data_IF_506355083571
#
_entry.id   IF_506355083571
#
_cell.length_a   1.000
_cell.length_b   1.000
_cell.length_c   1.000
_cell.angle_alpha   90.00
_cell.angle_beta   90.00
_cell.angle_gamma   90.00
#
_symmetry.space_group_name_H-M   'P 1'
#
loop_
_entity.id
_entity.type
_entity.pdbx_description
1 polymer ?
#
# COMPACT_ATOMS: atom_id res chain seq x y z
N UNK A 1 -50.76 -0.98 -46.20
CA UNK A 1 -50.93 -1.91 -45.16
C UNK A 1 -49.86 -1.59 -43.94
N UNK A 2 -50.09 -2.10 -42.61
CA UNK A 2 -49.68 -1.25 -41.14
C UNK A 2 -47.97 -2.03 -40.87
N UNK A 3 -47.96 -1.20 -40.12
CA UNK A 3 -46.66 -2.06 -39.80
C UNK A 3 -46.33 -2.94 -38.13
N UNK A 4 -45.65 -3.78 -38.08
CA UNK A 4 -45.06 -4.56 -37.51
C UNK A 4 -44.15 -4.44 -36.40
N UNK A 5 -43.74 -3.52 -35.97
CA UNK A 5 -42.21 -2.87 -34.86
C UNK A 5 -42.62 -4.17 -33.90
N UNK A 6 -41.56 -5.22 -34.16
CA UNK A 6 -41.62 -5.97 -32.36
C UNK A 6 -40.98 -4.95 -31.78
N UNK A 7 -41.13 -4.62 -29.94
CA UNK A 7 -40.40 -4.20 -29.32
C UNK A 7 -39.91 -5.20 -27.80
N UNK A 8 -38.90 -5.82 -28.02
CA UNK A 8 -38.39 -6.49 -27.17
C UNK A 8 -38.03 -5.26 -25.70
N UNK A 9 -38.40 -5.55 -24.45
CA UNK A 9 -38.20 -4.58 -23.73
C UNK A 9 -37.82 -6.28 -22.25
N UNK A 10 -36.56 -5.78 -22.51
CA UNK A 10 -35.91 -7.31 -21.44
C UNK A 10 -35.80 -6.49 -19.90
N UNK A 11 -36.27 -6.47 -19.24
CA UNK A 11 -35.89 -5.96 -18.04
C UNK A 11 -34.80 -6.88 -17.27
N UNK A 12 -33.98 -6.88 -17.09
CA UNK A 12 -32.94 -7.20 -16.27
C UNK A 12 -32.90 -6.60 -14.79
N UNK A 13 -33.85 -7.12 -13.94
CA UNK A 13 -33.61 -7.26 -12.65
C UNK A 13 -32.43 -7.41 -12.21
N UNK A 14 -31.59 -6.53 -11.32
CA UNK A 14 -30.72 -7.00 -11.46
C UNK A 14 -30.61 -7.13 -9.52
N UNK A 15 -31.15 -8.48 -8.88
CA UNK A 15 -31.21 -8.79 -7.67
C UNK A 15 -29.41 -8.62 -6.86
N UNK A 16 -29.49 -7.71 -6.18
CA UNK A 16 -28.81 -7.10 -5.28
C UNK A 16 -28.28 -8.24 -4.28
N UNK A 17 -27.39 -9.08 -4.17
CA UNK A 17 -27.58 -10.68 -3.65
C UNK A 17 -26.72 -9.94 -2.27
N UNK A 18 -27.54 -9.70 -1.50
CA UNK A 18 -26.22 -8.95 -0.32
C UNK A 18 -26.03 -10.65 0.60
N UNK A 19 -24.97 -11.07 0.14
CA UNK A 19 -24.37 -12.65 0.99
C UNK A 19 -24.11 -11.77 2.03
N UNK A 20 -24.63 -12.85 3.48
CA UNK A 20 -24.24 -12.99 4.43
C UNK A 20 -22.97 -13.42 4.40
N UNK A 21 -22.01 -12.61 4.98
CA UNK A 21 -20.64 -13.72 5.62
C UNK A 21 -20.39 -14.06 6.39
N UNK A 22 -20.08 -14.98 6.52
CA UNK A 22 -19.71 -16.17 7.95
C UNK A 22 -18.29 -15.48 8.55
N UNK A 23 -18.57 -15.06 9.28
CA UNK A 23 -17.28 -13.91 9.91
C UNK A 23 -16.10 -15.18 10.74
N UNK A 24 -15.27 -15.48 9.62
CA UNK A 24 -13.97 -16.09 10.36
C UNK A 24 -13.15 -15.09 11.19
N UNK A 25 -12.46 -14.84 12.51
CA UNK A 25 -12.19 -13.78 13.52
C UNK A 25 -11.47 -13.20 13.26
N UNK A 26 -11.70 -11.99 13.01
CA UNK A 26 -10.32 -11.33 12.78
C UNK A 26 -9.60 -11.18 13.89
N UNK A 27 -8.23 -11.07 14.30
CA UNK A 27 -7.33 -11.26 15.20
C UNK A 27 -7.72 -10.19 16.18
N UNK A 28 -7.52 -10.24 17.46
CA UNK A 28 -7.78 -8.97 19.05
C UNK A 28 -6.89 -8.34 18.24
N UNK A 29 -7.53 -7.33 18.42
CA UNK A 29 -6.15 -5.89 18.17
C UNK A 29 -6.21 -5.44 16.79
N UNK A 30 -6.93 -6.36 16.10
CA UNK A 30 -7.48 -5.69 14.74
C UNK A 30 -8.61 -4.69 14.25
N UNK A 31 -8.35 -3.66 14.21
CA UNK A 31 -9.43 -2.74 13.42
C UNK A 31 -9.22 -2.40 11.77
N UNK A 32 -10.24 -2.36 10.97
CA UNK A 32 -10.42 -2.36 9.55
C UNK A 32 -10.70 -0.47 10.08
N UNK A 33 -10.06 0.14 9.62
CA UNK A 33 -9.93 1.87 9.30
C UNK A 33 -10.71 2.27 8.05
N UNK A 34 -10.41 1.46 6.82
CA UNK A 34 -10.82 1.91 5.33
C UNK A 34 -10.67 0.63 4.78
N UNK A 35 -11.37 0.57 3.52
CA UNK A 35 -12.00 -0.53 2.56
C UNK A 35 -12.38 -1.70 3.26
N UNK A 36 -12.67 -2.53 2.16
CA UNK A 36 -13.48 -4.07 2.76
C UNK A 36 -12.55 -5.06 1.84
N UNK A 37 -12.47 -6.10 3.16
CA UNK A 37 -12.01 -7.41 2.89
C UNK A 37 -12.79 -8.46 3.72
N UNK A 38 -12.79 -9.67 3.03
CA UNK A 38 -13.85 -10.52 3.52
C UNK A 38 -12.43 -11.54 4.39
N UNK A 39 -12.35 -11.68 5.61
CA UNK A 39 -11.77 -12.32 6.59
C UNK A 39 -12.41 -13.56 6.90
N UNK A 40 -13.21 -14.30 6.29
CA UNK A 40 -13.83 -15.72 6.17
C UNK A 40 -12.75 -16.32 6.13
N UNK A 41 -11.72 -16.03 6.14
CA UNK A 41 -10.75 -17.62 5.60
C UNK A 41 -9.65 -17.77 6.21
N UNK A 42 -8.59 -18.03 5.93
CA UNK A 42 -7.14 -18.20 6.80
C UNK A 42 -6.54 -17.03 5.52
N UNK A 43 -7.47 -16.76 4.88
CA UNK A 43 -6.08 -15.29 3.68
C UNK A 43 -7.82 -14.83 3.30
N UNK A 44 -7.25 -13.36 3.01
CA UNK A 44 -8.64 -12.56 2.31
C UNK A 44 -7.55 -11.61 1.53
N UNK A 45 -8.52 -11.54 0.63
CA UNK A 45 -8.35 -10.81 -0.83
C UNK A 45 -8.85 -9.38 -0.55
N UNK A 46 -7.97 -8.50 -0.53
CA UNK A 46 -8.49 -7.28 -0.53
C UNK A 46 -9.43 -6.47 -1.74
N UNK A 47 -10.56 -6.06 -1.62
CA UNK A 47 -11.05 -5.46 -2.80
C UNK A 47 -10.55 -4.58 -3.59
N UNK A 48 -11.40 -3.81 -4.52
CA UNK A 48 -10.86 -2.81 -5.30
C UNK A 48 -10.14 -1.69 -4.85
N UNK A 49 -10.38 -1.46 -3.95
CA UNK A 49 -9.58 -0.61 -3.11
C UNK A 49 -9.11 -0.68 -2.01
N UNK A 50 -7.51 -0.01 -1.50
CA UNK A 50 -6.71 -0.37 -0.21
C UNK A 50 -7.60 -0.04 0.87
N UNK A 51 -6.89 -1.03 1.86
CA UNK A 51 -7.60 -1.47 2.82
C UNK A 51 -6.12 -0.68 4.16
N UNK A 52 -6.98 -0.44 4.91
CA UNK A 52 -6.13 0.41 6.19
C UNK A 52 -6.25 -0.25 6.86
N UNK A 53 -5.61 -1.01 7.77
CA UNK A 53 -5.73 -1.74 9.41
C UNK A 53 -5.00 -1.22 10.51
N UNK A 54 -5.62 -1.24 11.28
CA UNK A 54 -5.38 -0.62 13.01
C UNK A 54 -4.30 -1.67 13.59
N UNK A 55 -3.15 -2.03 13.90
CA UNK A 55 -3.49 -2.73 14.66
C UNK A 55 -2.95 -2.65 16.29
N UNK A 56 -2.73 -3.10 17.14
CA UNK A 56 -2.53 -3.22 18.59
C UNK A 56 -0.96 -3.40 18.64
N UNK A 57 -0.18 -2.16 19.56
CA UNK A 57 -0.60 -1.07 19.64
C UNK A 57 -0.62 0.04 19.27
N UNK A 58 -0.93 0.33 17.86
CA UNK A 58 -0.81 1.46 17.32
C UNK A 58 -0.73 1.29 15.66
N UNK A 59 -0.09 -0.06 15.56
CA UNK A 59 0.44 0.01 14.04
C UNK A 59 -0.35 0.40 13.01
N UNK A 60 -0.09 1.28 11.87
CA UNK A 60 -0.54 0.82 10.63
C UNK A 60 -0.19 0.21 9.40
N UNK A 61 -1.37 -0.60 9.14
CA UNK A 61 -0.88 -1.43 7.62
C UNK A 61 -1.80 -1.21 6.43
N UNK A 62 -1.39 -0.37 5.71
CA UNK A 62 -1.95 0.13 4.17
C UNK A 62 -1.77 -1.39 3.06
N UNK A 63 -2.71 -1.73 2.65
CA UNK A 63 -2.65 -3.57 1.90
C UNK A 63 -3.25 -1.97 0.75
N UNK A 64 -2.49 -2.80 -0.56
CA UNK A 64 -2.61 -2.31 -2.15
C UNK A 64 -3.92 -3.70 -2.30
N UNK A 65 -4.88 -2.63 -3.28
CA UNK A 65 -6.00 -3.26 -3.67
C UNK A 65 -6.08 -5.10 -4.59
N UNK A 66 -6.44 -5.78 -4.19
CA UNK A 66 -6.20 -7.01 -4.58
C UNK A 66 -5.35 -7.85 -3.95
N UNK A 67 -4.54 -7.21 -2.91
CA UNK A 67 -3.90 -7.94 -2.11
C UNK A 67 -3.99 -9.20 -0.97
N UNK A 68 -3.23 -10.24 -0.84
CA UNK A 68 -3.40 -11.77 -0.53
C UNK A 68 -2.81 -11.27 0.99
N UNK A 69 -3.94 -11.47 2.14
CA UNK A 69 -2.96 -11.35 3.38
C UNK A 69 -3.81 -12.80 4.21
N UNK A 70 -3.18 -12.60 5.18
CA UNK A 70 -3.62 -13.80 6.41
C UNK A 70 -2.89 -13.12 7.44
N UNK A 71 -3.31 -13.56 8.87
CA UNK A 71 -2.63 -13.35 9.83
C UNK A 71 -2.50 -14.45 10.62
N UNK A 72 -0.67 -15.01 11.41
CA UNK A 72 -0.98 -15.71 11.94
C UNK A 72 -0.82 -15.71 13.01
N UNK A 73 -0.35 -16.84 14.45
CA UNK A 73 -0.31 -16.75 15.89
C UNK A 73 0.94 -15.77 15.58
N UNK A 74 0.73 -14.80 17.07
CA UNK A 74 1.50 -13.22 17.14
C UNK A 74 3.08 -14.16 17.82
N UNK A 75 4.35 -14.10 17.69
CA UNK A 75 5.06 -14.41 18.46
C UNK A 75 5.85 -13.55 19.56
N UNK A 76 6.70 -14.43 20.32
CA UNK A 76 7.63 -13.32 21.17
C UNK A 76 9.28 -12.92 20.52
N UNK A 77 9.18 -12.90 19.93
CA UNK A 77 11.05 -12.62 19.33
C UNK A 77 11.88 -11.98 20.06
N UNK A 78 13.09 -12.22 20.10
CA UNK A 78 14.39 -11.45 21.44
C UNK A 78 14.99 -9.95 20.43
N UNK A 79 13.86 -9.07 19.78
CA UNK A 79 14.30 -7.85 19.73
C UNK A 79 14.52 -6.67 20.00
N UNK A 80 14.31 -6.87 21.67
CA UNK A 80 14.56 -5.83 22.35
C UNK A 80 15.89 -5.32 22.53
N UNK A 81 16.54 -4.34 23.24
CA UNK A 81 17.73 -4.13 24.08
C UNK A 81 18.14 -5.89 24.87
N UNK A 82 19.23 -5.86 24.74
CA UNK A 82 20.20 -7.26 25.05
C UNK A 82 18.46 -8.24 24.97
N UNK A 83 18.49 -8.34 24.20
CA UNK A 83 17.41 -10.24 23.34
C UNK A 83 16.42 -10.09 24.12
N UNK A 84 15.81 -8.93 24.81
CA UNK A 84 14.57 -8.50 25.61
C UNK A 84 13.40 -9.49 24.42
N UNK A 85 12.70 -10.01 24.76
CA UNK A 85 11.21 -10.97 23.83
C UNK A 85 10.21 -9.93 23.36
N UNK A 86 10.37 -9.47 22.45
CA UNK A 86 9.38 -8.25 22.06
C UNK A 86 7.93 -9.30 21.35
N UNK A 87 6.42 -8.76 21.80
CA UNK A 87 5.37 -9.36 21.58
C UNK A 87 5.75 -9.03 19.49
N UNK A 88 5.49 -10.11 18.75
CA UNK A 88 5.28 -9.53 17.79
C UNK A 88 4.21 -9.74 16.57
N UNK A 89 3.70 -8.88 15.93
CA UNK A 89 2.09 -9.82 15.19
C UNK A 89 2.97 -9.92 14.34
N UNK A 90 1.81 -11.05 13.22
CA UNK A 90 2.55 -11.85 12.57
C UNK A 90 1.15 -12.02 11.23
N UNK A 91 2.22 -10.87 10.10
CA UNK A 91 1.32 -10.87 8.95
C UNK A 91 1.67 -11.53 8.03
N UNK A 92 1.10 -12.34 7.23
CA UNK A 92 1.11 -12.93 5.99
C UNK A 92 0.49 -11.74 5.09
N UNK A 93 1.65 -11.94 3.80
CA UNK A 93 1.88 -11.38 2.50
C UNK A 93 2.09 -12.33 1.07
N UNK A 94 0.61 -13.42 0.73
CA UNK A 94 0.61 -13.88 -0.14
C UNK A 94 1.33 -13.05 -1.68
N UNK A 95 1.02 -12.06 -1.88
CA UNK A 95 0.18 -10.90 -2.97
C UNK A 95 0.31 -9.90 -2.82
N UNK A 96 0.54 -8.92 -3.52
CA UNK A 96 0.81 -7.28 -3.83
C UNK A 96 1.24 -6.88 -2.10
N UNK A 97 1.12 -5.36 -1.90
CA UNK A 97 2.10 -4.72 -1.33
C UNK A 97 1.31 -3.91 0.00
N UNK A 98 2.21 -4.17 0.99
CA UNK A 98 1.63 -3.98 2.61
C UNK A 98 2.83 -2.62 3.11
N UNK A 99 2.15 -1.30 3.10
CA UNK A 99 2.85 -0.27 3.78
C UNK A 99 2.55 -0.15 5.20
N UNK A 100 4.06 -0.36 6.05
CA UNK A 100 3.96 -0.72 7.20
C UNK A 100 3.89 0.19 7.92
N UNK A 101 3.29 1.29 8.99
CA UNK A 101 3.77 1.97 9.57
C UNK A 101 3.60 1.54 11.14
N UNK A 102 4.81 1.60 12.30
CA UNK A 102 5.19 1.49 13.61
C UNK A 102 5.62 2.67 14.25
N UNK A 103 4.53 3.33 14.87
CA UNK A 103 4.69 4.34 15.66
C UNK A 103 6.45 4.25 16.34
N UNK A 104 7.08 5.46 16.95
CA UNK A 104 8.36 5.27 17.57
C UNK A 104 7.99 4.76 18.78
N UNK A 105 7.20 5.22 19.48
CA UNK A 105 7.06 4.78 21.10
C UNK A 105 6.60 3.43 21.44
N UNK A 106 6.09 2.67 20.17
CA UNK A 106 5.98 1.30 20.50
C UNK A 106 7.05 0.20 20.88
N UNK A 107 8.60 0.74 19.93
CA UNK A 107 9.92 -0.21 20.27
C UNK A 107 9.71 -1.02 21.69
N UNK A 108 8.94 -0.61 22.62
CA UNK A 108 8.68 -1.62 23.85
C UNK A 108 7.99 -2.76 23.95
N UNK A 109 6.92 -2.84 23.14
CA UNK A 109 6.04 -3.39 23.09
C UNK A 109 5.17 -4.45 21.83
N UNK A 110 5.81 -3.38 20.89
CA UNK A 110 5.64 -4.36 19.34
C UNK A 110 6.39 -4.59 18.11
N UNK A 111 5.97 -5.72 17.97
CA UNK A 111 7.14 -5.42 16.28
C UNK A 111 5.74 -6.22 15.37
N UNK A 112 5.95 -6.00 14.28
CA UNK A 112 5.27 -6.60 12.89
C UNK A 112 6.41 -7.25 12.03
N UNK A 113 5.84 -8.50 12.29
CA UNK A 113 6.70 -9.82 11.12
C UNK A 113 5.58 -9.93 9.93
N UNK A 114 6.49 -9.05 8.56
CA UNK A 114 5.40 -9.88 7.23
C UNK A 114 6.50 -10.90 6.83
N UNK A 115 5.56 -11.88 6.44
CA UNK A 115 6.09 -13.30 5.91
C UNK A 115 5.26 -12.87 4.74
N UNK A 116 6.50 -13.48 3.70
CA UNK A 116 6.35 -13.43 2.07
C UNK A 116 6.32 -14.63 1.80
N UNK A 117 5.97 -14.97 0.54
CA UNK A 117 6.38 -16.48 -0.11
C UNK A 117 7.97 -16.86 0.13
N UNK A 118 8.57 -17.79 0.04
CA UNK A 118 9.83 -18.28 -0.31
C UNK A 118 10.66 -18.18 0.93
N UNK A 119 10.28 -18.32 2.29
CA UNK A 119 10.82 -18.06 3.26
C UNK A 119 11.60 -16.36 3.32
N UNK A 120 11.11 -15.54 2.50
CA UNK A 120 11.66 -14.44 3.30
C UNK A 120 10.40 -13.91 4.22
N UNK A 121 10.98 -13.18 5.21
CA UNK A 121 10.77 -12.08 6.34
C UNK A 121 11.14 -10.85 5.91
N UNK A 122 9.93 -9.80 6.98
CA UNK A 122 11.17 -8.56 7.53
C UNK A 122 9.70 -8.40 8.74
N UNK A 123 10.88 -7.66 9.16
CA UNK A 123 10.69 -7.13 10.81
C UNK A 123 10.64 -5.68 10.70
N UNK A 124 9.28 -5.31 10.56
CA UNK A 124 9.47 -3.79 11.47
C UNK A 124 9.65 -3.57 13.07
N UNK A 125 10.67 -2.74 13.53
CA UNK A 125 10.24 -2.21 14.86
C UNK A 125 9.99 -0.94 15.22
N UNK A 126 10.23 -0.04 14.49
CA UNK A 126 9.40 1.10 14.62
C UNK A 126 10.09 2.12 12.99
N UNK A 127 9.13 3.20 12.65
CA UNK A 127 9.05 3.77 11.66
C UNK A 127 8.47 3.15 10.46
N UNK A 128 8.58 3.47 9.45
CA UNK A 128 8.09 3.15 8.09
C UNK A 128 8.88 2.42 7.11
N UNK A 129 7.84 0.93 6.89
CA UNK A 129 8.48 0.12 6.10
C UNK A 129 7.88 -0.55 5.24
N UNK A 130 7.72 -1.18 3.69
CA UNK A 130 7.15 -1.50 3.16
C UNK A 130 7.28 -3.01 2.66
N UNK A 131 6.44 -3.47 2.18
CA UNK A 131 6.77 -5.06 1.72
C UNK A 131 6.12 -5.58 0.59
N UNK A 132 6.42 -5.78 -0.22
CA UNK A 132 5.98 -5.85 -1.77
C UNK A 132 5.91 -7.29 -1.96
N UNK A 133 5.16 -8.25 -2.14
CA UNK A 133 5.17 -9.49 -3.16
C UNK A 133 4.56 -9.46 -4.27
N UNK A 134 5.55 -9.98 -5.48
CA UNK A 134 4.94 -9.84 -6.91
C UNK A 134 5.60 -11.14 -7.67
N UNK A 135 5.62 -11.66 -8.22
CA UNK A 135 6.00 -13.05 -9.19
C UNK A 135 6.93 -13.09 -8.66
N UNK A 136 6.46 -14.00 -6.96
CA UNK A 136 7.41 -15.03 -6.72
C UNK A 136 8.69 -14.26 -5.60
N UNK A 137 8.90 -13.08 -6.14
CA UNK A 137 9.96 -12.18 -5.81
C UNK A 137 9.37 -11.57 -4.26
N UNK A 138 9.61 -10.77 -3.06
CA UNK A 138 9.64 -11.04 -1.90
C UNK A 138 10.75 -9.02 -1.58
N UNK A 139 10.05 -8.07 -1.63
CA UNK A 139 11.05 -6.72 -1.44
C UNK A 139 10.76 -6.04 -0.32
N UNK A 140 11.63 -6.27 0.50
CA UNK A 140 11.53 -5.42 1.98
C UNK A 140 11.97 -4.01 1.34
N UNK A 141 11.47 -2.90 2.01
CA UNK A 141 12.09 -1.39 1.78
C UNK A 141 11.87 -0.61 2.96
N UNK A 142 13.04 0.16 3.91
CA UNK A 142 12.86 0.35 4.83
C UNK A 142 13.24 1.90 4.46
N UNK A 143 11.78 2.86 4.65
CA UNK A 143 11.90 4.34 4.49
C UNK A 143 12.28 4.89 6.24
N UNK A 144 12.00 4.43 6.71
CA UNK A 144 12.54 5.64 8.54
C UNK A 144 12.76 4.10 9.44
N UNK A 145 13.61 4.45 10.37
CA UNK A 145 13.59 3.68 11.57
C UNK A 145 14.57 2.11 11.56
N UNK A 146 14.10 0.99 12.24
CA UNK A 146 14.40 0.13 12.29
C UNK A 146 13.64 -1.44 11.80
N UNK A 147 14.44 -1.81 10.55
CA UNK A 147 14.21 -2.99 10.07
C UNK A 147 15.24 -3.99 9.74
N UNK A 148 14.47 -5.15 9.98
CA UNK A 148 15.34 -6.53 10.14
C UNK A 148 14.09 -6.96 8.64
N UNK A 149 15.50 -7.74 7.75
CA UNK A 149 15.19 -9.37 6.88
C UNK A 149 15.61 -10.24 7.42
N UNK A 150 14.99 -11.80 6.92
CA UNK A 150 15.40 -12.69 6.77
C UNK A 150 14.93 -13.25 5.96
N UNK A 151 15.87 -14.45 5.73
CA UNK A 151 16.07 -15.16 4.65
C UNK A 151 16.59 -16.37 5.10
N UNK A 152 15.80 -17.33 5.59
CA UNK A 152 15.56 -18.59 5.82
C UNK A 152 16.00 -18.31 7.38
N UNK A 153 17.16 -18.57 8.27
CA UNK A 153 17.49 -18.53 9.72
C UNK A 153 17.98 -17.08 10.25
N UNK A 154 18.92 -16.65 9.09
CA UNK A 154 19.16 -15.68 8.77
C UNK A 154 18.73 -14.14 9.15
N UNK A 155 18.95 -13.43 9.70
CA UNK A 155 18.82 -12.39 9.80
C UNK A 155 19.39 -11.07 9.50
N UNK A 156 19.31 -10.11 8.96
CA UNK A 156 20.30 -9.20 8.98
C UNK A 156 19.59 -7.06 8.73
N UNK A 157 20.32 -6.93 9.17
CA UNK A 157 19.77 -5.23 9.39
C UNK A 157 19.38 -5.00 7.98
N UNK A 158 18.37 -4.11 7.58
CA UNK A 158 18.07 -3.17 6.33
C UNK A 158 18.26 -1.66 6.78
N UNK A 159 18.92 -1.11 6.31
CA UNK A 159 19.05 0.56 6.91
C UNK A 159 18.05 1.31 5.94
N UNK A 160 17.97 2.28 6.58
CA UNK A 160 16.62 3.41 6.50
C UNK A 160 17.30 3.76 4.81
N UNK A 161 16.15 3.92 4.07
CA UNK A 161 16.30 4.11 2.81
C UNK A 161 16.91 3.10 1.72
N UNK A 162 17.03 2.01 2.21
CA UNK A 162 17.49 0.71 1.73
C UNK A 162 16.46 -0.40 1.40
N UNK A 163 16.31 -0.92 0.22
CA UNK A 163 15.43 -1.71 -0.49
C UNK A 163 16.35 -3.46 -0.43
N UNK A 164 15.69 -4.23 -0.22
CA UNK A 164 16.35 -5.85 -0.28
C UNK A 164 15.20 -6.79 -1.05
N UNK A 165 15.55 -7.17 -2.30
CA UNK A 165 14.59 -8.32 -2.46
C UNK A 165 15.33 -9.55 -2.80
N UNK A 166 14.34 -10.21 -2.42
CA UNK A 166 14.51 -11.68 -2.29
C UNK A 166 13.62 -13.04 -3.50
N UNK A 167 14.39 -13.50 -4.10
CA UNK A 167 13.42 -14.54 -4.74
C UNK A 167 13.79 -15.58 -4.25
N UNK A 168 12.19 -16.76 -5.01
CA UNK A 168 13.17 -18.26 -4.32
C UNK A 168 14.00 -18.49 -5.42
N UNK A 169 14.98 -19.52 -4.74
CA UNK A 169 15.89 -20.09 -4.85
C UNK A 169 17.01 -19.16 -4.92
N UNK A 170 17.48 -17.97 -5.11
CA UNK A 170 18.24 -16.91 -5.25
C UNK A 170 18.79 -16.04 -3.94
N UNK A 171 17.82 -16.61 -2.75
CA UNK A 171 18.67 -15.96 -1.39
C UNK A 171 18.31 -14.00 -1.61
N UNK A 172 19.53 -13.80 -0.96
CA UNK A 172 19.28 -12.49 -0.55
C UNK A 172 19.41 -11.50 -1.71
N UNK A 173 19.09 -10.71 -2.46
CA UNK A 173 19.47 -9.87 -3.58
C UNK A 173 20.38 -8.32 -2.92
N UNK A 174 20.88 -8.10 -3.48
CA UNK A 174 21.86 -6.98 -2.76
C UNK A 174 21.57 -5.91 -2.41
N UNK A 175 21.55 -4.98 -1.02
CA UNK A 175 20.79 -4.02 -1.13
C UNK A 175 21.10 -2.92 -2.08
N UNK A 176 20.01 -2.09 -2.44
CA UNK A 176 19.91 -1.13 -3.15
C UNK A 176 19.03 0.33 -2.65
N UNK A 177 19.62 1.52 -2.93
CA UNK A 177 18.25 2.67 -2.17
C UNK A 177 17.18 2.61 -2.72
N UNK A 178 15.99 2.80 -1.43
CA UNK A 178 14.68 3.09 -1.95
C UNK A 178 14.29 4.09 -3.42
N UNK A 179 13.25 4.17 -4.05
CA UNK A 179 13.55 5.61 -4.72
C UNK A 179 12.92 6.69 -3.96
N UNK A 180 13.64 7.41 -3.82
CA UNK A 180 13.73 9.15 -3.22
C UNK A 180 11.88 8.99 -3.51
N UNK A 181 11.91 10.12 -2.56
CA UNK A 181 10.51 10.68 -2.55
C UNK A 181 11.09 11.72 -3.59
N UNK A 182 9.72 11.98 -4.76
CA UNK A 182 9.82 13.30 -5.84
C UNK A 182 9.96 14.66 -4.66
N UNK A 183 11.27 15.28 -4.94
CA UNK A 183 11.10 17.00 -4.78
C UNK A 183 10.07 17.10 -5.62
N UNK A 184 8.35 17.25 -5.51
CA UNK A 184 7.41 17.53 -6.51
C UNK A 184 7.67 18.66 -5.88
N UNK A 185 8.12 19.82 -6.77
CA UNK A 185 7.67 20.92 -6.88
C UNK A 185 5.83 21.20 -6.60
N UNK A 186 6.07 22.09 -5.46
CA UNK A 186 4.63 22.64 -5.65
C UNK A 186 3.58 22.81 -6.56
N UNK A 187 2.67 22.37 -7.05
CA UNK A 187 2.28 22.78 -8.16
C UNK A 187 2.31 24.06 -8.71
N UNK A 188 3.05 24.91 -9.64
CA UNK A 188 3.47 26.23 -9.66
C UNK A 188 1.89 27.21 -10.17
N UNK A 189 1.02 26.51 -9.93
CA UNK A 189 -0.52 27.14 -10.24
C UNK A 189 -1.67 26.40 -9.87
N UNK A 190 -2.08 27.31 -8.90
CA UNK A 190 -3.19 27.25 -8.59
C UNK A 190 -4.39 25.86 -9.49
N UNK A 191 -4.86 25.18 -9.52
CA UNK A 191 -6.08 24.38 -10.58
C UNK A 191 -7.36 25.39 -10.61
N UNK A 192 -6.49 26.33 -11.25
CA UNK A 192 -7.79 27.26 -11.70
C UNK A 192 -8.51 26.75 -13.03
N UNK A 193 -9.96 25.57 -12.62
CA UNK A 193 -10.72 25.07 -13.17
C UNK A 193 -11.59 26.22 -13.50
N UNK A 194 -11.31 26.66 -14.77
CA UNK A 194 -12.52 27.42 -15.19
C UNK A 194 -14.17 26.93 -15.36
N UNK A 195 -14.73 27.41 -14.98
CA UNK A 195 -16.00 27.12 -14.97
C UNK A 195 -16.70 27.01 -16.49
N UNK A 196 -15.80 26.85 -17.58
CA UNK A 196 -16.27 26.21 -18.29
C UNK A 196 -16.75 24.32 -18.19
N UNK A 197 -18.20 24.33 -19.18
CA UNK A 197 -18.93 23.38 -19.02
C UNK A 197 -18.49 22.12 -19.70
N UNK A 198 -16.62 22.18 -20.51
CA UNK A 198 -16.20 21.26 -20.94
C UNK A 198 -15.14 20.51 -19.64
N UNK A 199 -14.98 19.14 -20.23
CA UNK A 199 -13.75 18.54 -19.07
C UNK A 199 -12.53 19.35 -19.23
N UNK A 200 -12.43 19.51 -17.90
CA UNK A 200 -11.07 20.00 -17.30
C UNK A 200 -10.47 19.07 -17.18
N UNK A 201 -8.83 19.68 -17.82
CA UNK A 201 -7.93 18.82 -17.47
C UNK A 201 -6.96 19.27 -17.01
N UNK A 202 -6.14 18.49 -16.27
CA UNK A 202 -4.18 19.39 -15.69
C UNK A 202 -3.30 18.66 -16.04
N UNK A 203 -2.58 18.77 -16.75
CA UNK A 203 -1.03 18.30 -16.39
C UNK A 203 -0.46 18.55 -15.43
N UNK A 204 0.47 17.29 -15.23
CA UNK A 204 1.23 17.32 -13.99
C UNK A 204 2.64 16.65 -14.54
N UNK A 205 3.66 16.83 -13.54
CA UNK A 205 5.40 16.58 -14.33
C UNK A 205 5.85 16.46 -13.05
N UNK A 206 7.06 15.81 -13.02
CA UNK A 206 7.94 15.49 -11.52
C UNK A 206 9.25 14.99 -12.69
N UNK A 207 10.39 15.67 -11.65
CA UNK A 207 11.19 15.10 -12.19
C UNK A 207 11.62 13.25 -12.20
N UNK A 208 12.19 13.09 -13.51
CA UNK A 208 12.13 11.73 -13.66
C UNK A 208 13.09 10.82 -12.45
N UNK A 209 12.73 9.72 -11.99
CA UNK A 209 13.80 8.88 -11.32
C UNK A 209 14.84 7.80 -12.48
N UNK A 210 15.83 7.63 -12.10
CA UNK A 210 16.45 6.45 -12.81
C UNK A 210 15.90 5.39 -13.08
N UNK A 211 15.78 4.84 -11.75
CA UNK A 211 15.05 3.45 -11.64
C UNK A 211 13.60 2.98 -11.50
N UNK A 212 12.98 4.13 -12.03
CA UNK A 212 11.74 4.17 -11.92
C UNK A 212 11.09 3.55 -13.42
N UNK A 213 9.97 2.29 -13.49
CA UNK A 213 9.65 2.10 -13.84
C UNK A 213 8.12 2.47 -14.25
N UNK A 214 7.53 2.96 -13.71
CA UNK A 214 6.31 3.51 -13.33
C UNK A 214 5.71 4.63 -12.36
N UNK A 215 4.97 5.79 -12.51
CA UNK A 215 4.88 6.80 -11.75
C UNK A 215 3.48 6.74 -11.41
N UNK A 216 3.15 6.76 -10.07
CA UNK A 216 1.90 7.20 -9.71
C UNK A 216 1.40 8.41 -8.93
N UNK A 217 0.48 8.79 -9.43
CA UNK A 217 0.48 10.68 -9.27
C UNK A 217 -1.30 10.04 -8.23
N UNK A 218 -1.59 11.02 -6.89
CA UNK A 218 -2.14 10.60 -6.35
C UNK A 218 -3.10 11.95 -6.13
N UNK A 219 -4.29 12.75 -6.37
CA UNK A 219 -4.81 14.22 -6.34
C UNK A 219 -5.56 13.73 -4.99
N UNK A 220 -5.44 14.75 -4.49
CA UNK A 220 -6.32 15.15 -2.71
C UNK A 220 -6.91 16.09 -3.12
N UNK A 221 -7.96 16.33 -1.96
CA UNK A 221 -8.67 17.85 -2.26
C UNK A 221 -9.42 17.98 -0.46
N UNK A 222 -8.69 18.53 -0.01
CA UNK A 222 -8.52 18.96 1.36
C UNK A 222 -8.78 17.74 2.45
N UNK A 223 -7.97 16.72 1.74
CA UNK A 223 -7.22 15.85 2.71
C UNK A 223 -7.45 14.00 2.33
N UNK A 224 -8.75 14.05 1.14
CA UNK A 224 -9.35 13.22 0.62
C UNK A 224 -8.94 12.57 -0.86
N UNK A 225 -8.42 11.60 -0.64
CA UNK A 225 -8.20 11.10 -2.02
C UNK A 225 -9.14 11.56 -3.15
N UNK A 226 -8.96 11.77 -4.25
CA UNK A 226 -10.31 11.90 -4.96
C UNK A 226 -9.79 11.11 -6.42
N UNK A 227 -8.71 10.74 -7.08
CA UNK A 227 -8.11 9.83 -7.55
C UNK A 227 -6.66 9.81 -8.03
N UNK A 228 -6.29 8.62 -8.82
CA UNK A 228 -5.08 8.19 -8.98
C UNK A 228 -4.57 7.92 -10.30
N UNK A 229 -3.68 8.28 -10.88
CA UNK A 229 -3.33 7.82 -12.11
C UNK A 229 -2.15 7.46 -11.99
N UNK A 230 -1.93 6.30 -12.79
CA UNK A 230 -0.77 5.35 -12.86
C UNK A 230 -0.11 5.45 -14.78
N UNK A 231 1.30 5.72 -14.58
CA UNK A 231 2.06 5.88 -16.02
C UNK A 231 3.47 5.79 -15.79
N UNK A 232 3.34 5.28 -17.44
CA UNK A 232 5.11 4.99 -17.47
C UNK A 232 6.41 5.91 -17.38
N UNK A 233 5.76 7.10 -17.96
CA UNK A 233 6.06 8.50 -17.83
C UNK A 233 5.93 9.11 -16.99
N UNK A 234 6.95 10.47 -16.80
CA UNK A 234 7.45 10.99 -15.16
C UNK A 234 5.95 12.43 -15.17
N UNK A 235 5.11 12.11 -16.61
CA UNK A 235 3.64 12.91 -16.69
C UNK A 235 2.55 12.61 -17.10
N UNK A 236 1.86 13.15 -16.52
CA UNK A 236 0.07 12.38 -16.36
C UNK A 236 -0.60 13.86 -16.55
N UNK A 237 -1.83 13.07 -17.46
CA UNK A 237 -3.11 14.81 -17.57
C UNK A 237 -4.44 14.13 -16.51
N UNK A 238 -4.46 15.03 -15.71
CA UNK A 238 -5.81 14.55 -14.64
C UNK A 238 -6.70 15.25 -15.27
N UNK A 239 -7.75 14.30 -15.48
CA UNK A 239 -9.17 14.54 -15.98
C UNK A 239 -10.10 14.33 -15.51
N UNK A 240 -11.57 15.32 -15.35
CA UNK A 240 -12.37 15.22 -14.70
C UNK A 240 -12.87 15.84 -12.78
N UNK A 241 -11.22 16.83 -13.28
CA UNK A 241 -11.19 17.17 -12.10
C UNK A 241 -12.18 18.56 -11.62
N UNK A 242 -13.25 18.37 -10.54
CA UNK A 242 -14.46 19.66 -10.17
C UNK A 242 -13.30 20.59 -9.69
N UNK A 243 -13.79 22.54 -10.08
CA UNK A 243 -13.09 23.31 -9.63
C UNK A 243 -13.00 22.92 -7.88
N UNK A 244 -11.55 23.71 -7.48
CA UNK A 244 -11.59 23.75 -6.00
C UNK A 244 -9.91 23.80 -5.88
N UNK A 245 -9.68 23.30 -4.59
CA UNK A 245 -7.99 23.24 -3.90
C UNK A 245 -7.58 21.74 -3.85
N UNK A 246 -6.54 21.58 -4.89
CA UNK A 246 -6.03 20.51 -4.66
C UNK A 246 -4.74 20.24 -3.91
N UNK A 247 -4.18 18.92 -3.49
CA UNK A 247 -2.99 18.52 -3.38
C UNK A 247 -2.68 17.16 -4.27
N UNK A 248 -1.24 17.12 -4.96
CA UNK A 248 -1.13 16.46 -5.76
C UNK A 248 0.14 15.76 -5.28
N UNK A 249 0.33 14.71 -5.28
CA UNK A 249 1.86 13.55 -4.17
C UNK A 249 2.03 12.61 -5.68
N UNK A 250 3.28 12.39 -6.12
CA UNK A 250 3.50 11.35 -7.29
C UNK A 250 4.42 11.14 -6.33
N UNK A 251 4.73 9.87 -6.82
CA UNK A 251 6.18 8.73 -6.36
C UNK A 251 6.02 7.81 -7.51
N UNK A 252 7.64 7.68 -7.56
CA UNK A 252 7.93 6.05 -9.10
C UNK A 252 8.05 5.21 -8.17
N UNK A 253 7.54 4.08 -8.69
CA UNK A 253 8.02 2.77 -8.45
C UNK A 253 8.73 2.02 -9.15
N UNK A 254 9.79 1.32 -8.82
CA UNK A 254 10.87 0.29 -9.30
C UNK A 254 10.05 -0.82 -9.64
N UNK A 255 11.03 -1.67 -10.85
CA UNK A 255 10.67 -2.95 -10.98
C UNK A 255 10.51 -3.89 -9.85
N UNK A 256 10.16 -3.89 -8.99
CA UNK A 256 10.34 -4.90 -7.55
C UNK A 256 9.32 -4.32 -6.95
N UNK A 257 8.30 -3.40 -7.57
CA UNK A 257 7.17 -2.77 -6.63
C UNK A 257 7.60 -1.89 -5.31
N UNK A 258 8.84 -1.37 -5.06
CA UNK A 258 9.35 -0.76 -4.02
C UNK A 258 9.10 1.21 -4.62
N UNK A 259 7.61 1.62 -4.44
CA UNK A 259 7.67 3.00 -4.93
C UNK A 259 7.91 3.69 -3.66
N UNK A 260 8.05 5.16 -3.85
CA UNK A 260 8.68 6.29 -2.35
C UNK A 260 7.38 5.82 -1.56
N UNK A 261 7.73 6.30 -0.30
CA UNK A 261 6.36 6.05 0.66
C UNK A 261 5.21 7.09 0.25
N UNK A 262 4.25 5.86 0.20
CA UNK A 262 2.78 7.17 0.27
C UNK A 262 2.87 7.84 1.30
N UNK A 263 2.91 8.92 1.49
CA UNK A 263 2.84 10.02 2.51
C UNK A 263 1.52 9.41 3.92
N UNK A 264 1.54 9.32 4.99
CA UNK A 264 1.05 9.45 5.91
C UNK A 264 0.23 10.46 5.65
N UNK A 265 -1.01 9.84 5.74
CA UNK A 265 -2.44 11.57 5.55
C UNK A 265 -1.65 11.95 7.36
N UNK A 266 -0.57 12.72 7.33
CA UNK A 266 -0.25 13.91 8.26
C UNK A 266 -1.45 14.70 8.23
N UNK A 267 -2.27 14.66 9.32
CA UNK A 267 -2.80 15.73 9.56
C UNK A 267 -1.95 16.44 10.61
N UNK A 268 -1.69 17.35 10.18
CA UNK A 268 -1.43 18.43 11.09
C UNK A 268 -2.77 19.13 11.72
N UNK A 269 -2.62 19.01 13.01
CA UNK A 269 -4.04 19.88 14.01
C UNK A 269 -3.40 21.47 13.56
#
# INVERSE_FOLDING_TARGET
>A
MSPHSFLICSVLAFGVLVARTVNAKTPRGVKVVSGQSDFANSWSTVGTTPLTLQLAPGATVKLSAGAQLGFAKSLKLALGKRGAKVRTLVLRVKEGRADVYLPPDSHSQAALLVRGPSQLSAVIKMGHGVVAVRDGKVTAASYAGEMLTAYRSSWKDLDEGKARTCAAGRGYGPERAVLGRPSARKLAHALRVALNTGSSSSAISTTPFADAIQYVFELNKQGTRITTVETEEPNAELTGVTPGVYTVTGHGVDSSDCGGPIPPHLRFE
#
